data_IF_548587872971
#
_entry.id   IF_548587872971
#
_cell.length_a   1.000
_cell.length_b   1.000
_cell.length_c   1.000
_cell.angle_alpha   90.00
_cell.angle_beta   90.00
_cell.angle_gamma   90.00
#
_symmetry.space_group_name_H-M   'P 1'
#
loop_
_entity.id
_entity.type
_entity.pdbx_description
1 polymer ?
#
# COMPACT_ATOMS: atom_id res chain seq x y z
N UNK A 1 -51.06 40.18 -7.98
CA UNK A 1 -51.39 38.68 -7.97
C UNK A 1 -51.12 38.69 -6.61
N UNK A 2 -52.09 37.30 -6.24
CA UNK A 2 -52.32 37.48 -4.54
C UNK A 2 -53.00 36.33 -4.25
N UNK A 3 -52.40 35.43 -3.36
CA UNK A 3 -52.99 34.56 -2.10
C UNK A 3 -52.02 32.90 -3.26
N UNK A 4 -51.38 31.72 -2.62
CA UNK A 4 -52.39 31.63 -0.88
C UNK A 4 -51.86 30.74 -0.16
N UNK A 5 -52.69 30.23 0.68
CA UNK A 5 -51.97 29.91 2.36
C UNK A 5 -52.56 28.58 2.38
N UNK A 6 -51.78 28.15 3.63
CA UNK A 6 -52.90 27.03 4.63
C UNK A 6 -52.49 25.60 4.48
N UNK A 7 -51.67 24.76 5.57
CA UNK A 7 -52.18 24.10 6.43
C UNK A 7 -52.47 22.35 6.12
N UNK A 8 -51.34 21.44 6.69
CA UNK A 8 -51.65 20.28 7.47
C UNK A 8 -51.82 19.03 6.41
N UNK A 9 -51.70 17.48 6.55
CA UNK A 9 -52.13 17.13 7.82
C UNK A 9 -50.91 15.46 8.18
N UNK A 10 -50.74 15.28 9.40
CA UNK A 10 -50.35 14.10 9.60
C UNK A 10 -51.72 12.88 10.25
N UNK A 11 -51.89 11.92 9.78
CA UNK A 11 -51.49 10.64 10.90
C UNK A 11 -50.82 9.34 10.80
N UNK A 12 -50.16 8.65 11.73
CA UNK A 12 -49.91 7.33 11.61
C UNK A 12 -51.27 6.85 12.17
N UNK A 13 -51.16 5.44 11.72
CA UNK A 13 -51.40 4.28 13.09
C UNK A 13 -50.60 3.29 12.88
N UNK A 14 -49.74 2.57 13.80
CA UNK A 14 -50.25 1.60 15.37
C UNK A 14 -51.67 0.29 14.71
N UNK A 15 -50.57 -0.90 15.06
CA UNK A 15 -50.90 -1.72 15.88
C UNK A 15 -52.06 -2.61 16.03
N UNK A 16 -52.19 -3.85 16.25
CA UNK A 16 -51.19 -4.97 16.61
C UNK A 16 -51.94 -6.36 16.15
N UNK A 17 -52.17 -8.01 16.15
CA UNK A 17 -51.68 -8.51 17.27
C UNK A 17 -50.87 -10.12 17.03
N UNK A 18 -49.34 -10.80 17.48
CA UNK A 18 -49.60 -11.63 18.40
C UNK A 18 -50.27 -13.24 17.80
N UNK A 19 -48.93 -13.65 17.78
CA UNK A 19 -48.78 -15.32 18.18
C UNK A 19 -49.50 -16.42 17.89
N UNK A 20 -48.90 -17.54 17.73
CA UNK A 20 -49.02 -18.83 18.00
C UNK A 20 -47.91 -19.85 17.82
N UNK A 21 -47.05 -20.78 18.37
CA UNK A 21 -46.27 -21.78 18.02
C UNK A 21 -46.70 -22.96 17.19
N UNK A 22 -45.71 -23.78 16.16
CA UNK A 22 -46.00 -24.36 16.28
C UNK A 22 -44.55 -25.27 15.80
N UNK A 23 -44.16 -27.08 15.70
CA UNK A 23 -43.12 -27.39 15.60
C UNK A 23 -42.43 -27.47 14.41
N UNK A 24 -40.80 -27.33 14.11
CA UNK A 24 -39.76 -27.96 13.10
C UNK A 24 -39.91 -27.58 11.75
N UNK A 25 -39.35 -28.16 11.07
CA UNK A 25 -38.00 -28.40 11.16
C UNK A 25 -36.82 -27.85 11.10
N UNK A 26 -35.15 -28.27 11.56
CA UNK A 26 -34.23 -27.93 10.62
C UNK A 26 -34.65 -26.38 9.84
N UNK A 27 -33.82 -25.46 9.33
CA UNK A 27 -33.56 -24.62 8.36
C UNK A 27 -32.13 -25.08 7.66
N UNK A 28 -32.02 -25.83 6.50
CA UNK A 28 -30.04 -25.54 6.73
C UNK A 28 -29.70 -24.65 6.65
N UNK A 29 -28.90 -24.35 7.65
CA UNK A 29 -27.63 -23.46 7.64
C UNK A 29 -27.14 -23.17 6.14
N UNK A 30 -26.78 -21.34 5.73
CA UNK A 30 -25.99 -21.45 4.57
C UNK A 30 -24.75 -22.14 4.79
N UNK A 31 -24.44 -22.79 2.90
CA UNK A 31 -23.15 -23.40 3.20
C UNK A 31 -21.38 -22.29 3.71
N UNK A 32 -21.69 -22.27 5.08
CA UNK A 32 -20.47 -21.48 5.55
C UNK A 32 -18.93 -21.97 5.00
N UNK A 33 -18.87 -23.19 4.82
CA UNK A 33 -17.81 -24.41 4.39
C UNK A 33 -17.12 -23.56 2.91
N UNK A 34 -17.87 -22.79 1.76
CA UNK A 34 -16.80 -22.40 1.22
C UNK A 34 -16.89 -21.47 1.03
N UNK A 35 -17.29 -20.03 1.34
CA UNK A 35 -17.20 -18.34 1.77
C UNK A 35 -15.95 -18.44 2.73
N UNK A 36 -16.06 -19.29 3.73
CA UNK A 36 -14.77 -19.64 4.55
C UNK A 36 -13.45 -19.94 4.46
N UNK A 37 -13.46 -21.21 3.18
CA UNK A 37 -12.34 -21.41 2.72
C UNK A 37 -11.63 -20.55 1.64
N UNK A 38 -12.58 -20.22 1.20
CA UNK A 38 -12.11 -19.22 -0.04
C UNK A 38 -11.24 -17.60 0.60
N UNK A 39 -11.93 -17.22 1.94
CA UNK A 39 -11.40 -16.19 3.16
C UNK A 39 -9.73 -16.99 3.42
N UNK A 40 -9.81 -17.81 4.05
CA UNK A 40 -9.29 -18.35 4.52
C UNK A 40 -7.59 -18.49 3.61
N UNK A 41 -7.93 -18.94 2.36
CA UNK A 41 -6.16 -19.76 1.13
C UNK A 41 -6.64 -18.20 0.99
N UNK A 42 -7.02 -17.04 0.37
CA UNK A 42 -6.49 -15.83 0.15
C UNK A 42 -5.29 -14.76 1.18
N UNK A 43 -5.90 -15.26 2.22
CA UNK A 43 -5.24 -15.09 3.62
C UNK A 43 -4.15 -15.76 4.15
N UNK A 44 -3.77 -17.04 3.84
CA UNK A 44 -2.65 -17.82 3.64
C UNK A 44 -1.83 -17.39 1.91
N UNK A 45 -2.34 -16.70 1.39
CA UNK A 45 -1.42 -16.14 -0.16
C UNK A 45 -0.98 -14.56 -0.14
N UNK A 46 -1.34 -14.03 0.99
CA UNK A 46 -0.61 -12.73 1.03
C UNK A 46 -0.19 -12.91 2.01
N UNK A 47 -0.62 -13.95 3.15
CA UNK A 47 0.88 -13.99 4.29
C UNK A 47 2.07 -14.75 3.34
N UNK A 48 1.79 -15.44 2.70
CA UNK A 48 3.22 -16.50 1.51
C UNK A 48 3.72 -14.90 0.89
N UNK A 49 2.85 -14.05 0.24
CA UNK A 49 3.00 -12.80 -0.83
C UNK A 49 4.06 -11.78 0.04
N UNK A 50 3.86 -11.72 1.54
CA UNK A 50 4.51 -10.44 2.72
C UNK A 50 5.45 -11.69 3.13
N UNK A 51 6.12 -12.53 3.40
CA UNK A 51 6.89 -13.40 3.70
C UNK A 51 7.95 -13.73 2.18
N UNK A 52 7.89 -13.66 1.42
CA UNK A 52 8.48 -14.03 0.28
C UNK A 52 9.28 -12.80 -0.45
N UNK A 53 10.38 -12.76 -0.55
CA UNK A 53 11.21 -11.69 -1.31
C UNK A 53 11.54 -11.91 -2.75
N UNK A 54 10.62 -11.07 -2.95
CA UNK A 54 9.86 -10.94 -4.98
C UNK A 54 10.89 -9.92 -5.06
N UNK A 55 11.17 -10.29 -6.16
CA UNK A 55 12.12 -9.66 -7.38
C UNK A 55 11.17 -8.58 -8.21
N UNK A 56 11.38 -7.36 -8.60
CA UNK A 56 10.70 -7.20 -9.88
C UNK A 56 12.65 -6.88 -10.59
N UNK A 57 12.22 -7.54 -12.39
CA UNK A 57 12.97 -7.43 -12.71
C UNK A 57 13.94 -6.15 -12.94
N UNK A 58 14.70 -5.82 -12.59
CA UNK A 58 15.53 -4.29 -12.66
C UNK A 58 16.36 -4.52 -14.19
N UNK A 59 16.36 -3.71 -14.94
CA UNK A 59 17.02 -3.47 -16.00
C UNK A 59 18.26 -2.47 -16.24
N UNK A 60 18.71 -2.00 -17.63
CA UNK A 60 19.60 -1.01 -17.54
C UNK A 60 18.76 0.51 -17.62
N UNK A 61 18.85 1.48 -16.66
CA UNK A 61 18.46 2.81 -16.31
C UNK A 61 18.92 3.63 -17.57
N UNK A 62 17.93 4.07 -18.11
CA UNK A 62 17.96 4.82 -19.39
C UNK A 62 17.83 6.18 -18.78
N UNK A 63 16.84 6.85 -17.46
CA UNK A 63 16.50 8.09 -17.00
C UNK A 63 16.13 8.07 -15.92
N UNK A 64 16.19 8.79 -15.14
CA UNK A 64 15.63 9.24 -13.56
C UNK A 64 15.56 10.48 -13.97
N UNK A 65 14.31 10.33 -13.01
CA UNK A 65 13.69 11.92 -12.41
C UNK A 65 13.10 12.29 -11.43
N UNK A 66 13.66 13.22 -10.52
CA UNK A 66 13.80 13.73 -9.53
C UNK A 66 11.98 14.33 -9.03
N UNK A 67 11.47 14.19 -8.48
CA UNK A 67 10.69 14.91 -8.05
C UNK A 67 11.29 16.24 -6.99
N UNK A 68 12.41 15.96 -5.53
CA UNK A 68 12.40 16.82 -5.09
C UNK A 68 13.61 15.61 -4.39
N UNK A 69 14.70 16.71 -3.44
CA UNK A 69 14.98 15.97 -2.52
C UNK A 69 15.09 16.16 -0.97
N UNK A 70 13.30 15.67 -0.59
CA UNK A 70 12.92 16.02 0.41
C UNK A 70 12.58 14.31 1.37
N UNK A 71 12.48 14.03 2.35
CA UNK A 71 11.86 12.55 3.29
C UNK A 71 10.77 13.27 3.62
N UNK A 72 9.47 12.54 4.04
CA UNK A 72 8.38 12.56 4.60
C UNK A 72 8.35 11.44 5.80
N UNK A 73 7.58 11.87 6.19
CA UNK A 73 7.18 10.72 8.13
C UNK A 73 5.59 10.22 7.41
N UNK A 74 4.91 9.11 8.17
CA UNK A 74 3.90 8.57 7.09
C UNK A 74 2.64 9.21 7.36
N UNK A 75 2.32 10.23 8.10
CA UNK A 75 1.92 11.07 7.98
C UNK A 75 2.14 12.47 6.93
N UNK A 76 3.23 12.60 5.57
CA UNK A 76 3.33 13.19 4.58
C UNK A 76 4.15 14.44 5.20
N UNK A 77 4.41 14.80 6.54
CA UNK A 77 4.55 15.82 7.12
C UNK A 77 6.39 15.80 6.43
N UNK A 78 7.10 17.10 6.17
CA UNK A 78 8.45 17.13 6.04
C UNK A 78 9.45 16.60 7.15
N UNK A 79 10.00 15.54 7.26
CA UNK A 79 11.30 15.39 8.10
C UNK A 79 12.17 15.93 8.63
N UNK A 80 12.07 16.40 9.74
CA UNK A 80 13.16 16.90 10.34
C UNK A 80 14.01 16.07 11.17
N UNK A 81 14.75 15.55 10.32
CA UNK A 81 16.06 14.71 10.83
C UNK A 81 17.48 15.33 11.07
N UNK A 82 18.42 15.48 12.04
CA UNK A 82 19.27 15.75 12.01
C UNK A 82 20.50 14.28 12.36
N UNK A 83 21.35 14.41 11.82
CA UNK A 83 21.96 15.20 10.16
C UNK A 83 20.85 14.99 9.44
N UNK A 84 20.76 16.15 8.39
CA UNK A 84 20.12 15.98 7.37
C UNK A 84 19.92 14.40 6.59
N UNK A 85 18.66 13.63 5.80
CA UNK A 85 19.05 12.38 5.46
C UNK A 85 19.56 12.86 4.32
N UNK A 86 20.39 11.32 3.44
CA UNK A 86 21.45 11.49 2.49
C UNK A 86 20.46 11.95 1.46
N UNK A 87 20.70 13.02 0.51
CA UNK A 87 20.61 13.53 -0.62
C UNK A 87 20.47 12.41 -1.57
N UNK A 88 19.32 12.48 -2.12
CA UNK A 88 18.82 11.30 -3.12
C UNK A 88 19.05 11.67 -4.64
N UNK A 89 19.83 11.47 -5.32
CA UNK A 89 20.79 11.79 -6.38
C UNK A 89 20.85 10.24 -7.58
N UNK A 90 20.61 10.87 -8.82
CA UNK A 90 20.95 9.89 -9.87
C UNK A 90 21.70 8.87 -9.34
N UNK A 91 22.90 9.17 -8.85
CA UNK A 91 24.31 9.01 -8.83
C UNK A 91 23.91 7.81 -7.44
N UNK A 92 23.05 8.23 -6.61
CA UNK A 92 22.51 6.96 -5.17
C UNK A 92 21.58 6.24 -5.86
N UNK A 93 20.73 6.82 -6.97
CA UNK A 93 19.54 5.47 -7.18
C UNK A 93 20.02 4.78 -8.82
N UNK A 94 21.00 5.10 -9.22
CA UNK A 94 21.68 4.19 -10.40
C UNK A 94 23.00 2.79 -9.44
N UNK A 95 23.11 3.25 -7.88
CA UNK A 95 23.91 2.48 -7.17
C UNK A 95 23.41 1.31 -6.66
N UNK A 96 22.18 2.29 -5.70
CA UNK A 96 21.21 1.60 -5.23
C UNK A 96 20.54 0.05 -5.92
N UNK A 97 19.80 0.65 -7.21
CA UNK A 97 19.34 -0.42 -8.10
C UNK A 97 20.23 -1.41 -8.69
N UNK A 98 21.75 -1.30 -8.23
CA UNK A 98 22.64 -2.13 -8.88
C UNK A 98 23.11 -3.00 -7.66
N UNK A 99 23.21 -2.55 -6.64
CA UNK A 99 23.56 -3.07 -5.12
C UNK A 99 22.97 -3.80 -4.33
N UNK A 100 21.53 -3.71 -4.65
CA UNK A 100 20.41 -3.76 -3.91
C UNK A 100 19.60 -5.09 -4.15
N UNK A 101 19.86 -5.83 -3.09
CA UNK A 101 18.96 -7.27 -3.04
C UNK A 101 17.57 -7.41 -2.51
N UNK A 102 16.69 -7.72 -2.99
CA UNK A 102 15.36 -8.15 -2.55
C UNK A 102 14.79 -8.74 -1.42
N UNK A 103 13.71 -8.11 -0.93
CA UNK A 103 13.90 -8.71 0.20
C UNK A 103 12.19 -9.17 0.55
N UNK A 104 11.51 -9.15 1.91
CA UNK A 104 10.31 -9.56 2.13
C UNK A 104 9.38 -8.58 2.78
N UNK A 105 8.47 -8.06 2.21
CA UNK A 105 8.24 -7.70 3.36
C UNK A 105 8.03 -6.95 5.08
N UNK A 106 7.86 -8.77 5.26
CA UNK A 106 8.03 -9.40 6.82
C UNK A 106 9.41 -8.94 7.01
N UNK A 107 10.40 -8.62 6.14
CA UNK A 107 12.08 -8.31 6.43
C UNK A 107 12.21 -7.02 6.83
N UNK A 108 11.24 -5.95 5.62
CA UNK A 108 11.69 -4.47 6.31
C UNK A 108 10.83 -4.68 7.42
N UNK A 109 9.64 -4.87 7.98
CA UNK A 109 9.11 -4.56 8.98
C UNK A 109 9.67 -4.95 10.28
N UNK A 110 10.44 -5.98 10.68
CA UNK A 110 11.89 -6.40 11.42
C UNK A 110 12.64 -6.40 11.40
N UNK A 111 13.44 -6.40 10.54
CA UNK A 111 14.92 -6.47 10.61
C UNK A 111 15.52 -5.02 9.82
N UNK A 112 14.95 -4.52 8.67
CA UNK A 112 15.48 -3.46 7.73
C UNK A 112 15.46 -2.12 7.97
N UNK A 113 13.78 -1.85 8.19
CA UNK A 113 13.06 -0.76 8.24
C UNK A 113 13.24 -0.56 9.71
N UNK A 114 13.12 1.48 9.57
CA UNK A 114 13.02 1.84 10.99
C UNK A 114 11.73 2.33 11.67
N UNK A 115 11.29 1.86 12.45
CA UNK A 115 10.05 2.50 12.82
C UNK A 115 9.81 4.45 13.07
N UNK A 116 8.80 4.59 12.41
CA UNK A 116 8.46 6.41 12.10
C UNK A 116 9.60 6.36 10.97
N UNK A 117 9.57 5.48 9.82
CA UNK A 117 11.29 5.86 8.78
C UNK A 117 10.85 6.82 7.75
N UNK A 118 11.35 8.08 7.48
CA UNK A 118 11.33 8.80 7.01
C UNK A 118 11.82 8.72 5.10
N UNK A 119 10.73 8.51 4.20
CA UNK A 119 10.65 8.14 3.24
C UNK A 119 10.80 9.37 1.67
N UNK A 120 11.52 9.24 0.83
CA UNK A 120 12.03 10.19 -0.13
C UNK A 120 10.76 10.91 -1.11
N UNK A 121 10.32 11.94 -1.45
CA UNK A 121 9.87 12.22 -3.01
C UNK A 121 10.19 11.46 -3.56
N UNK A 122 9.07 10.80 -4.38
CA UNK A 122 9.26 9.83 -5.47
C UNK A 122 10.03 10.01 -6.44
N UNK A 123 10.81 9.00 -6.75
CA UNK A 123 11.86 8.51 -7.98
C UNK A 123 11.29 8.03 -9.03
N UNK A 124 10.86 9.02 -10.61
CA UNK A 124 11.00 7.92 -11.69
C UNK A 124 11.62 7.78 -11.93
N UNK A 125 11.87 6.69 -12.33
CA UNK A 125 12.75 5.56 -13.05
C UNK A 125 12.37 4.90 -14.38
N UNK A 126 12.90 5.14 -15.42
CA UNK A 126 12.87 4.41 -16.97
C UNK A 126 14.06 3.82 -17.37
N UNK A 127 13.68 2.34 -17.45
CA UNK A 127 14.41 1.61 -18.02
C UNK A 127 14.70 1.45 -19.48
N UNK A 128 15.70 0.87 -20.16
CA UNK A 128 16.05 0.65 -21.38
C UNK A 128 14.86 -0.04 -22.22
N UNK A 129 14.18 -1.00 -21.96
CA UNK A 129 12.92 -1.77 -22.47
C UNK A 129 11.70 -1.12 -22.47
N UNK A 130 11.84 0.35 -21.83
CA UNK A 130 10.68 1.15 -22.06
C UNK A 130 9.54 0.92 -20.71
N UNK A 131 9.80 -0.01 -19.73
CA UNK A 131 9.50 0.32 -18.40
C UNK A 131 9.75 0.49 -17.53
N UNK A 132 8.64 1.40 -16.59
CA UNK A 132 8.79 2.55 -15.76
C UNK A 132 8.29 1.98 -14.59
N UNK A 133 9.37 2.48 -13.35
CA UNK A 133 9.16 2.22 -11.72
C UNK A 133 9.32 3.48 -11.27
N UNK A 134 8.09 3.49 -9.73
CA UNK A 134 8.62 4.81 -9.02
C UNK A 134 9.22 4.15 -7.70
N UNK A 135 10.39 4.33 -7.40
CA UNK A 135 11.41 4.26 -6.45
C UNK A 135 11.27 5.75 -5.36
N UNK A 136 10.57 5.09 -4.14
CA UNK A 136 11.01 5.72 -2.79
C UNK A 136 12.21 4.90 -1.83
N UNK A 137 13.10 6.11 -1.28
CA UNK A 137 14.14 5.42 -1.08
C UNK A 137 13.97 6.07 1.10
N UNK A 138 14.08 4.88 1.61
CA UNK A 138 14.24 5.03 3.09
C UNK A 138 15.18 5.99 3.74
N UNK A 139 15.34 6.65 4.43
CA UNK A 139 15.97 7.86 5.17
C UNK A 139 17.61 6.92 5.86
N UNK A 140 17.65 6.18 6.58
CA UNK A 140 18.61 5.49 7.29
C UNK A 140 19.12 4.29 7.38
N UNK A 141 17.65 3.56 6.82
CA UNK A 141 17.65 1.93 7.18
C UNK A 141 18.31 1.14 5.76
N UNK A 142 18.90 2.26 4.90
CA UNK A 142 18.99 1.45 3.05
C UNK A 142 17.89 0.15 2.86
N UNK A 143 16.65 0.72 3.03
CA UNK A 143 15.51 -0.06 2.22
C UNK A 143 15.45 1.15 1.23
N UNK A 144 14.50 0.21 0.10
CA UNK A 144 13.94 1.29 -1.32
C UNK A 144 12.63 0.74 -1.41
N UNK A 145 11.90 1.10 -1.98
CA UNK A 145 10.02 0.83 -2.40
C UNK A 145 9.93 0.62 -3.79
N UNK A 146 9.50 -0.12 -4.48
CA UNK A 146 9.23 -0.04 -5.86
C UNK A 146 8.21 -0.71 -6.24
N UNK A 147 7.73 0.32 -6.85
CA UNK A 147 6.61 0.05 -8.00
C UNK A 147 6.46 0.33 -9.15
N UNK A 148 6.03 -0.64 -10.09
CA UNK A 148 6.21 -1.03 -11.51
C UNK A 148 4.54 0.46 -11.78
N UNK A 149 5.35 0.99 -12.50
CA UNK A 149 4.12 1.93 -13.58
C UNK A 149 3.38 1.65 -14.61
N UNK A 150 2.55 0.96 -14.79
CA UNK A 150 1.48 0.31 -15.49
C UNK A 150 0.38 0.87 -16.20
N UNK A 151 0.31 1.44 -17.40
CA UNK A 151 -0.50 2.33 -17.46
C UNK A 151 -1.26 3.55 -16.83
N UNK A 152 0.10 4.47 -16.34
CA UNK A 152 0.02 5.43 -15.70
C UNK A 152 -0.55 4.53 -13.75
N UNK A 153 -0.63 3.75 -13.49
CA UNK A 153 -1.02 3.39 -12.19
C UNK A 153 0.37 2.51 -11.49
N UNK A 154 0.69 3.00 -10.48
CA UNK A 154 1.55 1.95 -9.76
C UNK A 154 0.80 0.41 -9.44
N UNK A 155 0.92 -0.18 -9.47
CA UNK A 155 1.27 -1.93 -9.27
C UNK A 155 1.83 -2.50 -7.65
N UNK A 156 1.50 -3.21 -7.54
CA UNK A 156 2.45 -4.55 -6.65
C UNK A 156 4.16 -3.19 -6.20
N UNK A 157 4.21 -3.11 -4.35
CA UNK A 157 5.12 -2.57 -4.58
C UNK A 157 6.33 -3.52 -3.97
N UNK A 158 7.64 -3.85 -4.30
CA UNK A 158 8.31 -4.47 -4.59
C UNK A 158 9.59 -4.10 -3.12
N UNK A 159 9.97 -4.51 -2.29
CA UNK A 159 11.16 -4.39 -1.45
C UNK A 159 12.48 -4.60 -1.70
N UNK A 160 13.52 -3.32 -1.39
CA UNK A 160 15.02 -3.74 -1.55
C UNK A 160 15.70 -3.07 -0.23
N UNK A 161 16.76 -3.81 -0.45
CA UNK A 161 17.59 -3.38 0.76
C UNK A 161 18.65 -3.19 -0.01
N UNK A 162 20.24 -2.44 0.75
CA UNK A 162 21.43 -1.96 0.36
C UNK A 162 21.99 -1.53 1.50
N UNK A 163 22.88 -2.76 1.88
CA UNK A 163 23.83 -2.46 3.20
C UNK A 163 25.04 -0.96 2.33
N UNK A 164 25.42 -1.41 1.99
CA UNK A 164 26.56 -0.48 1.34
C UNK A 164 26.00 0.94 0.82
N UNK A 165 24.58 0.92 0.76
CA UNK A 165 23.93 2.69 0.64
C UNK A 165 23.85 3.21 1.64
N UNK A 166 23.64 2.54 3.18
CA UNK A 166 23.67 3.09 4.08
C UNK A 166 24.66 3.99 4.32
N UNK A 167 24.50 4.88 5.08
CA UNK A 167 25.50 6.25 5.19
C UNK A 167 25.55 6.41 6.82
#
# INVERSE_FOLDING_TARGET
MTMKNALRTIPLPWLAWVALAHSGPMDPSPPQGSASKAAAATEQEEDRRRMEARAYAIGPVRRITLSGARFFDAEGKPCTADPPPARVTERYVRNFLRQAIPISQVAVMNYYGSFGECTSDPVDVQFKDGRQVRLSLAADSGVGYLSPVVKGREEDVYFYYCEVCKR
#
